data_IF_152614050235
#
_entry.id   IF_152614050235
#
_cell.length_a   1.000
_cell.length_b   1.000
_cell.length_c   1.000
_cell.angle_alpha   90.00
_cell.angle_beta   90.00
_cell.angle_gamma   90.00
#
_symmetry.space_group_name_H-M   'P 1'
#
loop_
_entity.id
_entity.type
_entity.pdbx_description
1 polymer ?
#
# COMPACT_ATOMS: atom_id res chain seq x y z
N UNK A 1 18.22 -12.32 -7.87
CA UNK A 1 19.42 -11.63 -6.79
C UNK A 1 19.11 -10.13 -6.71
N UNK A 2 19.14 -9.47 -5.65
CA UNK A 2 18.89 -8.12 -4.98
C UNK A 2 19.56 -6.99 -5.88
N UNK A 3 19.52 -6.28 -6.29
CA UNK A 3 20.25 -5.11 -6.92
C UNK A 3 22.04 -5.00 -5.92
N UNK A 4 21.89 -5.04 -4.75
CA UNK A 4 22.75 -4.71 -3.81
C UNK A 4 23.74 -6.08 -4.06
N UNK A 5 23.36 -7.36 -4.39
CA UNK A 5 24.02 -8.21 -4.80
C UNK A 5 23.96 -9.27 -6.23
N UNK A 6 24.22 -8.13 -7.04
CA UNK A 6 24.42 -8.50 -8.04
C UNK A 6 25.97 -7.87 -8.58
N UNK A 7 27.18 -8.70 -8.22
CA UNK A 7 28.43 -8.53 -8.59
C UNK A 7 29.20 -7.17 -9.84
N UNK A 8 28.17 -7.15 -11.14
CA UNK A 8 27.80 -6.31 -11.93
C UNK A 8 27.56 -4.61 -11.40
N UNK A 9 27.07 -4.70 -10.74
CA UNK A 9 26.20 -3.12 -10.27
C UNK A 9 26.90 -2.82 -8.61
N UNK A 10 28.10 -4.13 -8.29
CA UNK A 10 28.86 -3.16 -7.54
C UNK A 10 29.61 -1.85 -7.69
N UNK A 11 28.94 -0.80 -7.66
CA UNK A 11 30.22 0.61 -7.57
C UNK A 11 29.21 1.65 -9.00
N UNK A 12 27.84 1.29 -8.90
CA UNK A 12 27.02 1.61 -10.16
C UNK A 12 25.99 2.02 -8.23
N UNK A 13 25.27 1.14 -8.05
CA UNK A 13 24.64 1.57 -7.00
C UNK A 13 24.67 2.14 -5.78
N UNK A 14 24.28 3.11 -5.25
CA UNK A 14 24.99 3.51 -4.16
C UNK A 14 23.82 2.89 -2.56
N UNK A 15 25.15 2.14 -2.17
CA UNK A 15 24.98 1.48 -0.82
C UNK A 15 24.79 2.17 0.19
N UNK A 16 23.63 2.43 0.58
CA UNK A 16 23.63 3.48 1.80
C UNK A 16 24.32 2.77 3.43
N UNK A 17 25.22 2.86 4.13
CA UNK A 17 25.83 2.52 4.78
C UNK A 17 26.40 1.42 4.93
N UNK A 18 26.11 0.56 3.46
CA UNK A 18 26.54 -0.84 3.61
C UNK A 18 26.01 -1.77 3.95
N UNK A 19 24.68 -1.26 4.04
CA UNK A 19 23.04 -2.32 4.18
C UNK A 19 22.91 -3.44 2.97
N UNK A 20 23.15 -4.26 3.62
CA UNK A 20 23.09 -5.58 2.11
C UNK A 20 21.99 -6.45 2.77
N UNK A 21 20.62 -6.42 2.25
CA UNK A 21 19.50 -7.11 2.52
C UNK A 21 19.90 -9.16 1.74
N UNK A 22 19.09 -9.58 2.02
CA UNK A 22 19.03 -10.80 2.02
C UNK A 22 19.23 -11.25 0.06
N UNK A 23 19.26 -12.58 0.31
CA UNK A 23 19.91 -12.80 -1.35
C UNK A 23 18.82 -12.49 -2.70
N UNK A 24 17.73 -12.84 -1.93
CA UNK A 24 16.25 -12.96 -3.28
C UNK A 24 15.63 -12.15 -2.45
N UNK A 25 14.79 -11.31 -3.65
CA UNK A 25 14.28 -9.76 -3.59
C UNK A 25 12.58 -10.24 -3.88
N UNK A 26 12.11 -10.77 -4.91
CA UNK A 26 10.98 -11.01 -5.49
C UNK A 26 10.29 -11.60 -4.59
N UNK A 27 8.49 -11.89 -3.93
CA UNK A 27 8.51 -10.35 -4.62
C UNK A 27 8.61 -9.36 -3.14
N UNK A 28 8.13 -8.57 -2.91
CA UNK A 28 8.71 -7.51 -2.22
C UNK A 28 7.51 -7.23 -1.21
N UNK A 29 7.89 -8.21 0.45
CA UNK A 29 7.07 -8.32 1.07
C UNK A 29 7.02 -7.15 1.41
N UNK A 30 7.36 -5.80 1.98
CA UNK A 30 7.21 -4.04 2.40
C UNK A 30 6.12 -3.64 1.35
N UNK A 31 6.47 -3.48 -0.01
CA UNK A 31 5.38 -3.04 -0.42
C UNK A 31 4.22 -3.75 -0.41
N UNK A 32 4.21 -5.36 -0.53
CA UNK A 32 2.92 -6.49 -0.43
C UNK A 32 1.98 -5.87 1.28
N UNK A 33 2.81 -6.03 1.98
CA UNK A 33 2.39 -5.31 3.53
C UNK A 33 1.67 -3.91 3.66
N UNK A 34 2.17 -3.06 2.94
CA UNK A 34 1.96 -1.41 3.02
C UNK A 34 0.61 -1.01 2.05
N UNK A 35 0.77 -1.63 1.34
CA UNK A 35 -0.25 -1.76 0.58
C UNK A 35 -1.49 -2.11 1.11
N UNK A 36 -1.30 -3.83 1.34
CA UNK A 36 -2.77 -4.49 1.65
C UNK A 36 -2.98 -3.26 3.24
N UNK A 37 -2.35 -3.25 3.90
CA UNK A 37 -3.00 -2.09 4.99
C UNK A 37 -3.34 -1.23 4.13
N UNK A 38 -2.43 0.03 3.95
CA UNK A 38 -3.36 1.23 3.31
C UNK A 38 -4.11 0.76 2.45
N UNK A 39 -4.79 -0.16 1.38
CA UNK A 39 -5.95 0.23 0.59
C UNK A 39 -6.79 -0.69 1.93
N UNK A 40 -7.00 -1.63 2.52
CA UNK A 40 -7.58 -1.85 3.46
C UNK A 40 -8.17 -1.05 4.43
N UNK A 41 -7.23 -0.39 5.30
CA UNK A 41 -8.17 0.90 5.75
C UNK A 41 -8.90 1.72 4.74
N UNK A 42 -8.35 2.06 3.76
CA UNK A 42 -8.68 3.26 2.94
C UNK A 42 -10.37 2.09 2.34
N UNK A 43 -10.40 1.38 2.42
CA UNK A 43 -11.90 0.42 2.14
C UNK A 43 -12.63 0.82 3.25
N UNK A 44 -12.17 0.79 4.57
CA UNK A 44 -13.15 0.41 5.77
C UNK A 44 -13.74 1.81 6.09
N UNK A 45 -12.15 2.86 6.30
CA UNK A 45 -12.47 4.52 6.24
C UNK A 45 -13.17 5.43 5.56
N UNK A 46 -13.17 4.91 4.35
CA UNK A 46 -13.69 5.49 3.06
C UNK A 46 -13.32 6.81 3.02
N UNK A 47 -12.67 7.51 3.53
CA UNK A 47 -12.18 9.02 3.82
C UNK A 47 -11.42 9.37 2.76
N UNK A 48 -11.70 10.10 1.73
CA UNK A 48 -11.00 10.64 0.96
C UNK A 48 -9.71 10.79 1.11
N UNK A 49 -9.16 11.75 2.03
CA UNK A 49 -8.21 12.50 2.69
C UNK A 49 -7.50 11.63 3.61
N UNK A 50 -7.86 10.38 4.20
CA UNK A 50 -7.63 9.51 4.79
C UNK A 50 -6.81 8.75 3.74
N UNK A 51 -7.33 7.91 2.71
CA UNK A 51 -6.95 7.31 1.67
C UNK A 51 -6.15 8.01 0.47
N UNK A 52 -5.90 9.64 0.19
CA UNK A 52 -4.87 9.99 -0.27
C UNK A 52 -3.22 9.94 0.59
N UNK A 53 -3.39 10.20 2.08
CA UNK A 53 -2.76 10.29 2.50
C UNK A 53 -1.63 8.84 2.75
N UNK A 54 -2.77 7.93 3.04
CA UNK A 54 -2.09 6.37 3.36
C UNK A 54 -1.76 5.63 1.68
N UNK A 55 -2.08 6.42 0.42
CA UNK A 55 -1.47 6.14 -0.94
C UNK A 55 -0.19 6.64 -0.54
N UNK A 56 0.36 7.96 -0.30
CA UNK A 56 1.16 8.93 -0.35
C UNK A 56 2.58 8.35 0.72
N UNK A 57 1.80 7.58 2.02
CA UNK A 57 2.34 6.68 2.53
C UNK A 57 3.10 5.31 2.33
N UNK A 58 1.94 5.03 1.15
CA UNK A 58 2.25 3.64 0.24
C UNK A 58 3.86 3.75 -1.04
N UNK A 59 3.55 5.05 -1.12
CA UNK A 59 4.30 5.16 -2.35
C UNK A 59 5.80 5.85 -1.82
N UNK A 60 6.25 6.57 -0.92
CA UNK A 60 7.06 6.93 0.32
C UNK A 60 7.80 5.27 0.54
N UNK A 61 7.60 4.57 0.97
CA UNK A 61 7.63 3.66 1.49
C UNK A 61 8.68 2.57 0.27
N UNK A 62 7.85 2.30 -0.65
CA UNK A 62 8.02 2.11 -1.83
C UNK A 62 9.23 2.56 -2.26
N UNK A 63 9.09 3.90 -2.89
CA UNK A 63 10.73 4.81 -3.27
C UNK A 63 11.71 4.71 -2.68
N UNK A 64 10.98 4.56 -0.82
CA UNK A 64 12.57 4.20 0.35
C UNK A 64 13.04 2.85 -0.21
N UNK A 65 12.60 1.60 -0.28
CA UNK A 65 12.72 0.41 -1.40
C UNK A 65 13.85 0.27 -2.51
N UNK A 66 13.37 1.26 -3.61
CA UNK A 66 14.26 1.67 -4.04
C UNK A 66 15.30 1.74 -4.14
N UNK A 67 15.63 3.14 -3.33
CA UNK A 67 16.46 4.35 -3.18
C UNK A 67 17.57 3.03 -2.55
N UNK A 68 17.28 2.43 -1.40
CA UNK A 68 18.25 2.12 -0.80
C UNK A 68 18.37 0.38 -1.76
N UNK A 69 18.63 0.58 -3.03
CA UNK A 69 18.69 -0.41 -4.01
C UNK A 69 18.72 -1.89 -3.89
N UNK A 70 17.62 -2.43 -2.91
CA UNK A 70 17.08 -3.67 -1.95
C UNK A 70 15.78 -4.42 -2.45
N UNK A 71 15.17 -3.83 -3.91
CA UNK A 71 14.58 -3.81 -4.42
C UNK A 71 14.28 -3.75 -6.32
N UNK A 72 14.30 -4.57 -7.37
CA UNK A 72 13.58 -3.83 -8.60
C UNK A 72 12.57 -3.33 -8.87
N UNK A 73 12.22 -2.57 -9.66
CA UNK A 73 11.16 -1.77 -9.80
C UNK A 73 9.80 -3.04 -9.90
N UNK A 74 10.28 -3.72 -10.56
CA UNK A 74 9.18 -5.01 -10.94
C UNK A 74 8.73 -5.54 -9.70
N UNK A 75 9.89 -5.78 -8.55
CA UNK A 75 9.70 -6.51 -7.94
C UNK A 75 8.46 -5.93 -6.92
N UNK A 76 8.66 -4.37 -6.77
CA UNK A 76 7.92 -3.60 -5.91
C UNK A 76 6.60 -3.75 -6.46
N UNK A 77 6.41 -3.44 -8.15
CA UNK A 77 5.24 -3.54 -8.72
C UNK A 77 4.34 -5.14 -8.82
N UNK A 78 4.90 -6.34 -8.45
CA UNK A 78 4.50 -7.80 -7.77
C UNK A 78 4.33 -7.30 -6.51
N UNK A 79 4.67 -6.67 -5.45
CA UNK A 79 4.48 -6.88 -3.90
C UNK A 79 3.15 -6.14 -4.06
N UNK A 80 2.80 -4.66 -5.12
CA UNK A 80 1.87 -4.28 -4.90
C UNK A 80 0.86 -4.70 -5.36
N UNK A 81 0.69 -5.59 -6.28
CA UNK A 81 -0.47 -6.20 -6.54
C UNK A 81 -0.96 -7.19 -5.91
N UNK A 82 0.37 -8.17 -4.97
CA UNK A 82 -0.40 -9.15 -4.20
C UNK A 82 -0.87 -8.34 -3.03
N UNK A 83 -0.41 -7.00 -2.65
CA UNK A 83 -0.96 -6.14 -1.54
C UNK A 83 -2.62 -5.78 -1.79
N UNK A 84 -3.29 -5.51 -3.08
CA UNK A 84 -4.09 -5.16 -3.40
C UNK A 84 -5.08 -6.75 -3.27
N UNK A 85 -4.43 -7.90 -3.97
CA UNK A 85 -5.48 -8.94 -4.09
C UNK A 85 -5.79 -9.56 -2.00
N UNK A 86 -4.72 -9.41 -1.41
CA UNK A 86 -4.67 -9.57 -0.24
C UNK A 86 -5.86 -8.41 1.12
N UNK A 87 -5.78 -7.00 0.44
CA UNK A 87 -6.67 -5.86 1.06
C UNK A 87 -8.25 -6.57 0.33
N UNK A 88 -8.03 -6.87 -0.88
CA UNK A 88 -9.51 -7.01 -1.15
C UNK A 88 -10.27 -8.18 -0.32
N UNK A 89 -9.59 -9.34 -0.10
CA UNK A 89 -9.81 -10.78 0.21
C UNK A 89 -10.25 -10.46 1.72
N UNK A 90 -9.53 -10.07 2.35
CA UNK A 90 -9.65 -9.38 3.33
C UNK A 90 -10.44 -8.66 4.05
N UNK A 91 -10.67 -7.28 2.85
CA UNK A 91 -12.08 -6.86 2.91
C UNK A 91 -13.55 -7.67 2.93
N UNK A 92 -13.46 -8.87 1.98
CA UNK A 92 -14.42 -9.56 1.44
C UNK A 92 -14.64 -10.44 2.87
N UNK A 93 -13.57 -10.84 3.60
CA UNK A 93 -13.46 -11.86 4.78
C UNK A 93 -14.35 -11.00 5.83
N UNK A 94 -14.00 -9.68 6.03
CA UNK A 94 -14.75 -8.80 7.35
C UNK A 94 -15.77 -8.47 6.73
N UNK A 95 -16.82 -8.61 5.55
CA UNK A 95 -18.15 -8.54 5.39
C UNK A 95 -18.84 -9.22 5.61
N UNK A 96 -18.51 -11.11 5.29
CA UNK A 96 -18.95 -12.17 5.34
C UNK A 96 -18.73 -12.36 7.15
N UNK A 97 -17.81 -11.82 7.48
CA UNK A 97 -17.95 -12.19 9.23
C UNK A 97 -19.12 -11.20 10.20
N UNK A 98 -19.07 -10.32 8.84
CA UNK A 98 -20.74 -9.44 9.92
C UNK A 98 -19.62 -8.35 10.68
N UNK A 99 -18.48 -8.37 10.47
CA UNK A 99 -18.02 -7.41 11.64
C UNK A 99 -17.73 -5.97 10.86
N UNK A 100 -17.92 -6.14 9.29
CA UNK A 100 -18.04 -4.66 8.54
C UNK A 100 -19.69 -5.08 7.85
N UNK A 101 -20.93 -4.66 8.34
CA UNK A 101 -22.27 -4.01 7.68
C UNK A 101 -22.19 -3.72 6.68
N UNK A 102 -22.46 -4.02 5.38
CA UNK A 102 -22.64 -3.28 4.36
C UNK A 102 -24.05 -2.02 4.26
N UNK A 103 -24.42 -2.35 5.88
CA UNK A 103 -25.20 -0.49 6.18
C UNK A 103 -24.96 0.21 7.00
N UNK A 104 -23.34 -0.13 7.43
CA UNK A 104 -22.67 0.81 8.37
C UNK A 104 -21.75 1.37 7.09
N UNK A 105 -21.07 1.22 5.81
CA UNK A 105 -20.53 1.72 4.84
C UNK A 105 -21.64 2.55 3.79
N UNK A 106 -23.03 2.13 4.07
CA UNK A 106 -23.79 2.77 2.89
C UNK A 106 -24.37 4.17 3.41
N UNK A 107 -24.31 4.24 5.15
CA UNK A 107 -24.71 5.65 5.99
C UNK A 107 -23.62 6.48 6.31
N UNK A 108 -22.38 6.04 5.95
CA UNK A 108 -21.26 6.72 6.12
C UNK A 108 -21.18 7.49 5.44
N UNK A 109 -21.56 6.80 3.57
CA UNK A 109 -21.52 7.82 2.34
C UNK A 109 -22.29 8.60 2.48
N UNK A 110 -23.88 8.16 2.89
CA UNK A 110 -24.88 9.24 2.96
C UNK A 110 -24.66 10.42 3.92
N UNK A 111 -23.84 10.27 4.66
CA UNK A 111 -23.68 11.32 5.67
C UNK A 111 -22.54 12.45 5.04
N UNK A 112 -21.45 11.66 4.59
CA UNK A 112 -20.60 12.45 3.73
C UNK A 112 -20.87 13.26 2.39
N UNK A 113 -22.26 12.57 1.98
CA UNK A 113 -22.76 13.16 0.61
C UNK A 113 -23.71 14.35 1.21
N UNK A 114 -24.32 14.46 2.36
CA UNK A 114 -25.51 15.20 2.76
C UNK A 114 -24.53 16.04 3.36
N UNK A 115 -23.03 16.43 3.80
CA UNK A 115 -22.85 17.20 4.31
C UNK A 115 -21.60 18.17 3.27
N UNK A 116 -21.74 17.49 1.79
CA UNK A 116 -21.04 18.15 1.24
C UNK A 116 -22.31 19.16 0.48
N UNK A 117 -23.47 18.26 0.39
CA UNK A 117 -24.74 19.31 -0.59
C UNK A 117 -24.73 20.76 0.38
N UNK A 118 -25.16 20.22 1.93
CA UNK A 118 -25.05 21.48 2.90
C UNK A 118 -23.93 22.44 2.39
N UNK A 119 -22.82 22.29 2.64
CA UNK A 119 -21.70 23.23 2.33
C UNK A 119 -22.13 23.74 1.01
N UNK A 120 -22.53 23.47 -0.13
CA UNK A 120 -22.73 23.97 -1.24
C UNK A 120 -24.01 24.16 -1.55
N UNK A 121 -24.70 24.64 -0.56
CA UNK A 121 -25.89 25.83 -0.17
C UNK A 121 -25.40 27.17 0.26
N UNK A 122 -24.40 27.00 1.34
CA UNK A 122 -24.34 28.27 1.72
C UNK A 122 -22.82 29.04 0.63
#
# INVERSE_FOLDING_TARGET
>A
PRPTRVPELEGVLHVVNGYRSGQYGFVSSHAANTMACGLLFSLIWRNKIATVGLMLWVAVNCYSRMYLGVHYPLDILGGLMVGVLMAVVAYQVLLMLGVLSRHDVDEEQSSCKGSEVLEARD
#
